data_IF_350351033159
#
_entry.id   IF_350351033159
#
_cell.length_a   1.000
_cell.length_b   1.000
_cell.length_c   1.000
_cell.angle_alpha   90.00
_cell.angle_beta   90.00
_cell.angle_gamma   90.00
#
_symmetry.space_group_name_H-M   'P 1'
#
loop_
_entity.id
_entity.type
_entity.pdbx_description
1 polymer ?
#
# COMPACT_ATOMS: atom_id res chain seq x y z
N UNK A 1 56.66 -9.97 18.94
CA UNK A 1 56.02 -8.62 18.72
C UNK A 1 56.49 -8.03 18.05
N UNK A 2 55.75 -7.76 16.53
CA UNK A 2 55.53 -6.88 15.98
C UNK A 2 53.97 -6.98 15.46
N UNK A 3 53.43 -6.02 16.24
CA UNK A 3 51.94 -5.71 15.81
C UNK A 3 51.91 -5.13 14.34
N UNK A 4 51.60 -5.68 13.42
CA UNK A 4 50.84 -5.69 12.24
C UNK A 4 49.36 -4.40 11.95
N UNK A 5 49.41 -3.47 12.31
CA UNK A 5 48.16 -2.71 12.51
C UNK A 5 47.96 -2.46 11.16
N UNK A 6 46.66 -3.73 10.22
CA UNK A 6 46.38 -3.39 8.84
C UNK A 6 44.76 -2.30 9.18
N UNK A 7 45.19 -1.26 8.14
CA UNK A 7 43.89 -0.32 8.10
C UNK A 7 42.69 -1.32 8.00
N UNK A 8 41.50 -1.28 8.50
CA UNK A 8 40.15 -1.47 7.89
C UNK A 8 39.91 -0.30 6.75
N UNK A 9 39.31 -0.86 5.78
CA UNK A 9 38.62 -0.18 4.62
C UNK A 9 37.59 0.10 4.83
N UNK A 10 36.91 1.00 5.54
CA UNK A 10 35.78 1.44 5.78
C UNK A 10 34.84 1.39 4.18
N UNK A 11 34.47 1.27 3.74
CA UNK A 11 33.86 1.26 2.86
C UNK A 11 32.52 1.97 2.86
N UNK A 12 32.55 3.10 2.13
CA UNK A 12 31.44 3.83 2.37
C UNK A 12 29.81 2.73 1.86
N UNK A 13 28.99 2.92 2.45
CA UNK A 13 27.38 2.23 2.01
C UNK A 13 27.12 2.97 0.70
N UNK A 14 26.96 2.05 -0.36
CA UNK A 14 26.37 2.24 -1.97
C UNK A 14 25.64 3.39 -1.66
N UNK A 15 26.33 4.75 -2.05
CA UNK A 15 25.96 5.96 -2.70
C UNK A 15 24.60 6.06 -2.89
N UNK A 16 23.66 6.80 -2.67
CA UNK A 16 22.23 6.79 -3.01
C UNK A 16 22.32 7.33 -4.46
N UNK A 17 21.40 6.71 -5.37
CA UNK A 17 21.33 7.33 -6.87
C UNK A 17 21.07 8.65 -7.08
N UNK A 18 21.42 9.69 -7.62
CA UNK A 18 21.41 11.37 -7.43
C UNK A 18 19.87 11.41 -7.39
N UNK A 19 18.86 12.26 -6.21
CA UNK A 19 18.24 12.79 -6.38
C UNK A 19 17.57 13.28 -7.75
N UNK A 20 18.28 13.94 -8.46
CA UNK A 20 18.02 14.97 -9.68
C UNK A 20 17.53 13.26 -10.75
N UNK A 21 18.34 12.48 -10.88
CA UNK A 21 17.96 11.35 -11.87
C UNK A 21 16.73 10.99 -11.61
N UNK A 22 16.26 10.79 -10.35
CA UNK A 22 14.66 10.43 -10.01
C UNK A 22 13.29 11.07 -10.67
N UNK A 23 13.58 12.65 -10.95
CA UNK A 23 12.83 13.26 -11.85
C UNK A 23 12.85 13.19 -13.37
N UNK A 24 14.06 12.84 -13.87
CA UNK A 24 14.04 12.93 -15.23
C UNK A 24 13.73 12.32 -16.06
N UNK A 25 12.92 10.69 -15.37
CA UNK A 25 12.26 9.76 -16.41
C UNK A 25 10.98 9.41 -16.21
N UNK A 26 9.87 9.56 -16.47
CA UNK A 26 9.03 8.77 -16.57
C UNK A 26 8.81 7.38 -15.79
N UNK A 27 7.75 7.09 -14.29
CA UNK A 27 7.94 6.26 -13.36
C UNK A 27 7.63 5.07 -14.33
N UNK A 28 6.25 5.50 -15.37
CA UNK A 28 5.79 4.38 -16.37
C UNK A 28 7.14 3.96 -17.23
N UNK A 29 7.72 4.47 -18.18
CA UNK A 29 8.70 4.25 -18.73
C UNK A 29 9.97 3.32 -17.80
N UNK A 30 10.51 3.75 -16.87
CA UNK A 30 10.87 2.66 -15.71
C UNK A 30 10.19 1.55 -15.21
N UNK A 31 9.12 1.22 -14.90
CA UNK A 31 8.78 0.06 -14.69
C UNK A 31 8.17 -1.02 -15.79
N UNK A 32 8.04 -0.15 -17.33
CA UNK A 32 8.36 -1.06 -18.51
C UNK A 32 9.56 -1.48 -18.38
N UNK A 33 10.66 -0.79 -18.53
CA UNK A 33 12.12 -1.25 -18.35
C UNK A 33 12.70 -2.07 -17.52
N UNK A 34 12.45 -2.17 -16.17
CA UNK A 34 12.30 -3.19 -15.46
C UNK A 34 11.21 -4.73 -15.91
N UNK A 35 10.49 -4.32 -16.23
CA UNK A 35 9.87 -5.79 -16.40
C UNK A 35 10.02 -6.66 -17.83
N UNK A 36 11.29 -5.63 -18.70
CA UNK A 36 11.24 -6.01 -19.85
C UNK A 36 12.68 -6.78 -19.98
N UNK A 37 13.59 -5.98 -18.73
CA UNK A 37 15.10 -6.93 -18.22
C UNK A 37 15.01 -7.90 -17.44
N UNK A 38 13.92 -8.16 -16.95
CA UNK A 38 13.40 -9.18 -15.88
C UNK A 38 13.24 -10.11 -17.21
N UNK A 39 11.94 -9.85 -18.09
CA UNK A 39 11.59 -11.07 -19.09
C UNK A 39 12.79 -11.27 -19.66
N UNK A 40 13.60 -10.50 -20.50
CA UNK A 40 14.75 -10.80 -21.26
C UNK A 40 15.92 -12.11 -20.22
N UNK A 41 15.73 -11.47 -18.90
CA UNK A 41 17.37 -12.50 -18.37
C UNK A 41 16.11 -13.89 -18.14
N UNK A 42 15.09 -13.82 -18.32
CA UNK A 42 13.77 -15.29 -17.90
C UNK A 42 14.22 -15.18 -16.22
N UNK A 43 14.01 -14.40 -15.20
CA UNK A 43 14.14 -13.90 -14.24
C UNK A 43 12.42 -14.24 -14.01
N UNK A 44 11.61 -13.52 -14.60
CA UNK A 44 10.13 -13.22 -14.81
C UNK A 44 9.28 -13.34 -15.82
N UNK A 45 8.51 -13.97 -15.64
CA UNK A 45 7.53 -14.20 -16.92
C UNK A 45 6.51 -12.84 -16.63
N UNK A 46 6.09 -12.69 -17.88
CA UNK A 46 4.84 -11.70 -17.87
C UNK A 46 3.81 -11.87 -17.64
N UNK A 47 3.26 -13.40 -18.10
CA UNK A 47 1.50 -13.94 -17.33
C UNK A 47 2.05 -13.92 -15.14
N UNK A 48 3.12 -13.91 -14.84
CA UNK A 48 3.72 -13.82 -13.70
C UNK A 48 3.28 -12.20 -13.45
N UNK A 49 3.10 -11.20 -13.68
CA UNK A 49 2.87 -10.01 -13.52
C UNK A 49 1.23 -9.60 -13.53
N UNK A 50 0.93 -10.08 -14.30
CA UNK A 50 -0.60 -10.15 -15.15
C UNK A 50 -1.23 -11.07 -14.11
N UNK A 51 -0.77 -11.93 -13.55
CA UNK A 51 -1.55 -12.95 -12.49
C UNK A 51 -1.59 -12.29 -11.44
N UNK A 52 -0.43 -11.77 -10.94
CA UNK A 52 -0.71 -10.92 -9.58
C UNK A 52 -1.59 -9.71 -9.98
N UNK A 53 -1.48 -8.50 -10.77
CA UNK A 53 -2.13 -7.52 -10.41
C UNK A 53 -3.81 -7.97 -10.93
N UNK A 54 -4.21 -9.07 -11.95
CA UNK A 54 -5.44 -9.57 -11.96
C UNK A 54 -5.99 -9.86 -10.35
N UNK A 55 -5.26 -10.86 -10.03
CA UNK A 55 -5.42 -11.10 -8.17
C UNK A 55 -6.04 -10.12 -7.52
N UNK A 56 -4.93 -8.92 -7.48
CA UNK A 56 -5.28 -7.91 -6.27
C UNK A 56 -6.23 -6.90 -6.82
N UNK A 57 -6.25 -6.68 -8.01
CA UNK A 57 -7.38 -6.23 -8.40
C UNK A 57 -9.02 -6.43 -8.98
N UNK A 58 -8.76 -7.93 -8.69
CA UNK A 58 -10.18 -8.44 -8.88
C UNK A 58 -10.76 -9.32 -8.12
N UNK A 59 -9.40 -10.28 -7.54
CA UNK A 59 -9.90 -11.59 -6.34
C UNK A 59 -10.24 -10.93 -4.96
N UNK A 60 -8.91 -10.21 -4.86
CA UNK A 60 -9.01 -10.09 -3.26
C UNK A 60 -9.52 -9.00 -2.34
N UNK A 61 -10.24 -9.04 -1.75
CA UNK A 61 -10.62 -7.56 -1.19
C UNK A 61 -11.10 -7.69 0.18
N UNK A 62 -11.94 -6.62 1.01
CA UNK A 62 -12.19 -6.91 2.19
C UNK A 62 -13.27 -7.76 2.96
N UNK A 63 -14.02 -8.34 1.45
CA UNK A 63 -15.29 -8.94 2.03
C UNK A 63 -14.76 -10.31 2.09
N UNK A 64 -13.81 -10.92 2.32
CA UNK A 64 -12.96 -11.89 2.64
C UNK A 64 -12.93 -11.98 4.53
N UNK A 65 -12.56 -10.75 4.91
CA UNK A 65 -12.86 -10.71 6.35
C UNK A 65 -13.81 -10.47 7.04
N UNK A 66 -14.56 -9.61 6.04
CA UNK A 66 -16.30 -9.64 6.68
C UNK A 66 -16.78 -10.51 6.85
N UNK A 67 -16.49 -11.73 6.00
CA UNK A 67 -17.40 -12.95 6.18
C UNK A 67 -16.50 -13.43 7.79
N UNK A 68 -15.41 -13.59 7.86
CA UNK A 68 -14.39 -14.03 9.07
C UNK A 68 -14.93 -13.59 10.47
N UNK A 69 -15.49 -12.31 10.13
CA UNK A 69 -15.86 -11.41 11.45
C UNK A 69 -17.36 -11.96 11.42
N UNK A 70 -18.41 -12.00 10.31
CA UNK A 70 -19.53 -12.38 11.03
C UNK A 70 -19.63 -13.89 11.18
N UNK A 71 -18.70 -14.59 10.78
CA UNK A 71 -19.15 -15.92 11.72
C UNK A 71 -18.54 -16.26 13.34
N UNK A 72 -17.38 -15.32 13.16
CA UNK A 72 -17.03 -15.05 14.82
C UNK A 72 -17.84 -14.77 15.78
N UNK A 73 -18.82 -14.01 15.39
CA UNK A 73 -20.08 -13.14 16.01
C UNK A 73 -20.77 -14.54 16.23
N UNK A 74 -21.19 -15.74 15.09
CA UNK A 74 -22.36 -16.54 15.42
C UNK A 74 -22.15 -17.93 16.01
N UNK A 75 -20.40 -18.10 15.62
CA UNK A 75 -20.24 -19.41 15.99
C UNK A 75 -18.66 -19.12 17.01
N UNK A 76 -18.74 -19.15 18.37
CA UNK A 76 -17.85 -18.97 19.37
C UNK A 76 -16.49 -19.96 19.56
N UNK A 77 -17.12 -21.33 18.59
CA UNK A 77 -15.90 -21.94 18.56
C UNK A 77 -15.02 -21.77 17.64
N UNK A 78 -15.76 -20.99 16.73
CA UNK A 78 -14.20 -20.54 15.24
C UNK A 78 -14.19 -19.45 16.02
N UNK A 79 -14.52 -18.59 16.67
CA UNK A 79 -14.26 -16.98 17.53
C UNK A 79 -12.39 -17.80 18.28
N UNK A 80 -13.06 -18.76 19.12
CA UNK A 80 -12.04 -19.01 19.86
C UNK A 80 -10.40 -19.62 18.72
N UNK A 81 -11.14 -20.28 17.78
CA UNK A 81 -10.31 -20.79 17.18
C UNK A 81 -9.34 -19.68 15.82
N UNK A 82 -10.35 -18.65 15.32
CA UNK A 82 -9.47 -17.28 15.04
C UNK A 82 -8.64 -16.25 15.94
N UNK A 83 -8.96 -16.43 17.33
CA UNK A 83 -8.42 -15.98 17.81
C UNK A 83 -6.85 -16.40 18.72
N UNK A 84 -6.75 -18.00 18.45
CA UNK A 84 -5.78 -18.83 18.67
C UNK A 84 -5.02 -19.02 17.28
N UNK A 85 -5.69 -19.10 16.40
CA UNK A 85 -4.68 -19.41 14.66
C UNK A 85 -5.53 -19.04 13.54
N UNK A 86 -5.51 -17.52 13.34
CA UNK A 86 -5.77 -16.79 12.43
C UNK A 86 -5.53 -17.08 10.63
N UNK A 87 -4.49 -17.60 10.83
CA UNK A 87 -4.34 -18.63 9.26
C UNK A 87 -5.37 -19.66 8.74
N UNK A 88 -5.30 -20.68 9.98
CA UNK A 88 -5.79 -21.79 9.89
C UNK A 88 -7.66 -21.86 9.80
N UNK A 89 -7.92 -20.55 10.58
CA UNK A 89 -9.89 -20.73 10.69
C UNK A 89 -10.04 -19.74 9.68
N UNK A 90 -9.15 -18.99 8.69
CA UNK A 90 -9.36 -18.24 7.52
C UNK A 90 -9.45 -19.21 6.55
N UNK A 91 -8.14 -20.25 6.56
CA UNK A 91 -8.41 -20.68 5.13
C UNK A 91 -9.20 -21.88 4.82
N UNK A 92 -10.46 -22.49 5.94
CA UNK A 92 -11.14 -22.75 6.64
C UNK A 92 -12.83 -22.08 5.18
N UNK A 93 -12.49 -21.07 5.14
CA UNK A 93 -13.67 -20.14 4.51
C UNK A 93 -13.35 -19.79 2.89
N UNK A 94 -12.40 -21.12 2.58
CA UNK A 94 -12.06 -20.81 1.23
C UNK A 94 -11.09 -19.53 0.58
N UNK A 95 -10.72 -18.84 1.58
CA UNK A 95 -9.74 -18.07 1.40
C UNK A 95 -8.38 -17.85 1.19
N UNK A 96 -7.97 -17.88 0.24
CA UNK A 96 -6.64 -18.11 -0.24
C UNK A 96 -5.34 -17.25 0.53
N UNK A 97 -4.71 -17.31 1.65
CA UNK A 97 -3.99 -17.16 2.23
C UNK A 97 -2.67 -17.22 1.75
N UNK A 98 -2.20 -16.57 1.35
CA UNK A 98 -0.64 -16.81 0.96
C UNK A 98 -0.34 -17.50 2.03
N UNK A 99 0.38 -18.70 1.84
CA UNK A 99 0.93 -19.52 3.08
C UNK A 99 2.56 -19.58 3.37
N UNK A 100 3.09 -18.73 2.32
CA UNK A 100 4.40 -18.41 2.39
C UNK A 100 5.29 -17.15 3.07
N UNK A 101 4.32 -16.20 3.17
CA UNK A 101 4.99 -14.62 3.44
C UNK A 101 3.75 -14.52 4.71
N UNK A 102 2.91 -14.73 5.19
CA UNK A 102 2.42 -13.99 6.70
C UNK A 102 1.69 -14.27 7.62
N UNK A 103 1.71 -14.48 9.26
CA UNK A 103 1.12 -14.70 10.01
C UNK A 103 0.04 -13.71 10.24
N UNK A 104 -1.22 -14.30 10.46
CA UNK A 104 -2.25 -13.56 10.81
C UNK A 104 -2.93 -13.60 12.24
N UNK A 105 -2.67 -12.44 12.92
CA UNK A 105 -3.28 -12.58 14.52
C UNK A 105 -4.65 -11.64 14.24
N UNK A 106 -5.45 -12.19 14.74
CA UNK A 106 -6.77 -11.43 14.74
C UNK A 106 -6.77 -10.79 16.30
N UNK A 107 -7.45 -9.73 15.97
CA UNK A 107 -7.40 -8.68 17.73
C UNK A 107 -8.91 -8.40 17.96
N UNK A 108 -9.48 -8.90 19.26
CA UNK A 108 -10.60 -8.51 19.49
C UNK A 108 -10.97 -7.39 20.37
N UNK A 109 -11.67 -6.84 19.66
CA UNK A 109 -12.15 -5.04 20.20
C UNK A 109 -12.96 -6.12 21.79
N UNK A 110 -13.48 -5.24 22.46
CA UNK A 110 -14.03 -5.77 23.82
C UNK A 110 -14.94 -4.39 24.22
N UNK A 111 -15.90 -4.66 25.54
CA UNK A 111 -16.74 -2.98 25.81
C UNK A 111 -15.56 -2.48 26.40
N UNK A 112 -14.60 -2.63 27.13
CA UNK A 112 -13.41 -1.83 27.62
C UNK A 112 -12.05 -2.03 26.67
N UNK A 113 -11.89 -2.08 25.43
CA UNK A 113 -10.68 -2.14 24.68
C UNK A 113 -11.54 -1.77 23.31
N UNK A 114 -10.45 -0.48 22.76
CA UNK A 114 -10.82 -0.52 21.38
C UNK A 114 -9.10 -0.79 20.60
N UNK A 115 -9.00 -1.75 19.60
CA UNK A 115 -7.83 -2.12 18.80
C UNK A 115 -7.82 -0.78 17.42
N UNK A 116 -6.52 -0.57 16.96
CA UNK A 116 -6.24 0.15 15.77
C UNK A 116 -4.68 -0.37 15.54
N UNK A 117 -5.01 -0.63 13.91
CA UNK A 117 -3.62 -1.35 13.25
C UNK A 117 -3.21 -0.23 12.47
N UNK A 118 -1.59 -0.26 12.77
CA UNK A 118 -0.77 0.76 11.67
C UNK A 118 0.23 -0.46 11.56
N UNK A 119 1.08 0.48 10.19
CA UNK A 119 2.71 0.05 9.93
C UNK A 119 3.18 1.17 10.00
N UNK A 120 3.67 1.66 11.13
CA UNK A 120 4.89 2.65 10.82
C UNK A 120 5.78 2.70 9.90
N UNK A 121 6.29 1.77 9.58
CA UNK A 121 7.66 1.86 8.94
C UNK A 121 7.22 1.69 7.16
N UNK A 122 6.03 1.42 7.20
CA UNK A 122 5.77 1.12 5.54
C UNK A 122 4.33 1.22 5.40
N UNK A 123 3.54 0.17 4.71
CA UNK A 123 2.33 -0.37 5.04
C UNK A 123 1.99 -1.72 5.37
N UNK A 124 2.47 -2.78 6.17
CA UNK A 124 2.15 -3.97 6.10
C UNK A 124 0.86 -3.83 6.52
N UNK A 125 -0.09 -5.06 5.91
CA UNK A 125 -1.28 -5.15 6.10
C UNK A 125 -2.16 -6.65 5.12
N UNK A 126 -2.82 -6.85 5.98
CA UNK A 126 -3.13 -8.52 6.46
C UNK A 126 -4.40 -8.81 4.39
N UNK A 127 -3.46 -8.87 3.69
CA UNK A 127 -4.41 -8.41 2.07
C UNK A 127 -5.17 -9.77 2.00
N UNK A 128 -4.99 -10.80 2.25
CA UNK A 128 -5.89 -12.13 2.07
C UNK A 128 -6.78 -11.95 2.63
N UNK A 129 -7.37 -11.30 3.39
CA UNK A 129 -8.38 -10.83 4.25
C UNK A 129 -9.14 -9.17 4.25
N UNK A 130 -8.11 -8.18 3.83
CA UNK A 130 -8.49 -7.01 3.83
C UNK A 130 -8.27 -5.99 2.09
N UNK A 131 -7.74 -7.01 1.59
CA UNK A 131 -7.38 -5.91 0.45
C UNK A 131 -5.90 -5.40 0.25
N UNK A 132 -6.03 -4.62 -0.56
CA UNK A 132 -4.75 -3.94 -0.42
C UNK A 132 -5.12 -2.38 0.49
N UNK A 133 -4.07 -1.70 1.29
CA UNK A 133 -4.62 -1.12 2.61
C UNK A 133 -4.30 0.10 1.63
N UNK A 134 -5.74 1.10 2.08
CA UNK A 134 -5.84 2.74 1.64
C UNK A 134 -4.99 3.27 1.66
N UNK A 135 -5.33 4.76 0.60
CA UNK A 135 -4.12 5.79 0.43
C UNK A 135 -4.02 6.17 1.85
N UNK A 136 -5.31 6.33 3.01
CA UNK A 136 -4.94 6.94 4.28
C UNK A 136 -3.95 6.27 5.31
N UNK A 137 -3.66 4.79 4.80
CA UNK A 137 -3.41 4.13 5.87
C UNK A 137 -1.81 3.88 5.11
N UNK A 138 -1.78 4.78 4.33
CA UNK A 138 0.15 4.30 3.51
C UNK A 138 0.52 6.12 4.00
N UNK A 139 -0.30 6.73 4.65
CA UNK A 139 0.57 8.51 4.72
C UNK A 139 1.82 8.07 5.56
N UNK A 140 2.03 9.18 5.61
CA UNK A 140 2.74 9.52 7.12
C UNK A 140 1.96 10.33 8.01
N UNK A 141 1.01 10.92 7.28
CA UNK A 141 0.20 11.95 8.73
C UNK A 141 -0.82 10.59 9.29
N UNK A 142 -1.06 9.58 9.01
CA UNK A 142 -1.57 8.34 9.54
C UNK A 142 -0.31 7.60 10.41
N UNK A 143 0.36 7.39 9.68
CA UNK A 143 1.76 5.96 10.21
C UNK A 143 2.10 6.97 11.66
N UNK A 144 2.44 8.03 11.56
CA UNK A 144 3.16 9.10 12.43
C UNK A 144 2.13 9.28 13.73
N UNK A 145 1.13 9.84 12.96
CA UNK A 145 0.03 10.27 14.21
C UNK A 145 -0.58 9.28 15.03
N UNK A 146 -0.83 7.80 14.83
CA UNK A 146 -1.79 7.01 15.21
C UNK A 146 -1.28 6.39 16.32
N UNK A 147 -0.04 6.20 16.31
CA UNK A 147 1.11 5.80 17.46
C UNK A 147 1.35 6.72 18.49
N UNK A 148 0.97 7.84 18.73
CA UNK A 148 1.57 9.25 19.28
C UNK A 148 -0.27 9.54 19.65
N UNK A 149 -0.67 9.62 19.48
CA UNK A 149 -2.23 10.48 19.77
C UNK A 149 -3.12 9.68 18.91
N UNK A 150 -3.33 8.59 19.33
CA UNK A 150 -4.64 7.89 18.56
C UNK A 150 -5.78 8.50 18.88
N UNK A 151 -6.37 8.54 20.18
CA UNK A 151 -7.83 8.93 20.48
C UNK A 151 -7.96 10.33 19.91
N UNK A 152 -7.49 10.68 19.99
CA UNK A 152 -7.40 12.05 19.06
C UNK A 152 -7.68 12.48 17.61
N UNK A 153 -6.46 11.17 16.75
CA UNK A 153 -6.51 10.89 15.31
C UNK A 153 -7.82 10.04 14.73
N UNK A 154 -8.40 9.29 15.41
CA UNK A 154 -9.51 8.32 15.32
C UNK A 154 -10.86 9.60 15.77
N UNK A 155 -11.15 10.12 16.80
CA UNK A 155 -12.21 11.47 16.94
C UNK A 155 -12.11 12.40 15.88
N UNK A 156 -11.18 12.41 15.39
CA UNK A 156 -10.56 14.13 14.05
C UNK A 156 -10.78 13.57 13.29
N UNK A 157 -10.14 12.45 12.44
CA UNK A 157 -9.75 12.30 11.17
C UNK A 157 -11.17 11.05 11.12
N UNK A 158 -10.99 9.91 11.75
CA UNK A 158 -12.50 8.72 11.85
C UNK A 158 -13.71 8.80 12.42
N UNK A 159 -13.84 10.60 12.73
CA UNK A 159 -15.52 10.55 13.36
C UNK A 159 -15.49 9.32 14.72
N UNK A 160 -14.32 8.86 15.11
CA UNK A 160 -14.63 7.79 16.14
C UNK A 160 -14.40 8.01 17.52
N UNK A 161 -15.62 8.62 18.08
CA UNK A 161 -15.15 9.10 19.60
C UNK A 161 -15.39 8.01 20.94
N UNK A 162 -14.23 7.04 20.99
CA UNK A 162 -14.04 6.62 22.37
C UNK A 162 -14.60 7.15 23.86
N UNK A 163 -15.16 6.45 24.08
CA UNK A 163 -15.09 7.06 25.83
C UNK A 163 -13.87 7.12 26.35
N UNK A 164 -14.06 7.91 27.79
CA UNK A 164 -12.87 8.50 28.46
C UNK A 164 -12.07 6.50 29.26
N UNK A 165 -12.93 5.75 29.31
CA UNK A 165 -12.29 4.77 30.01
C UNK A 165 -12.21 3.53 29.30
N UNK A 166 -12.37 3.76 28.02
CA UNK A 166 -12.09 2.49 26.94
C UNK A 166 -10.84 2.15 26.75
N UNK A 167 -9.90 1.86 27.12
CA UNK A 167 -8.26 1.61 26.50
C UNK A 167 -8.18 1.47 24.93
N UNK A 168 -7.11 2.17 24.83
CA UNK A 168 -7.08 2.28 23.07
C UNK A 168 -5.55 1.52 22.90
N UNK A 169 -5.43 0.62 22.01
CA UNK A 169 -4.47 -0.55 21.86
C UNK A 169 -3.86 -0.21 20.31
N UNK A 170 -2.74 0.16 20.15
CA UNK A 170 -1.92 0.41 18.47
C UNK A 170 -1.17 -1.14 18.25
N UNK A 171 -1.30 -0.88 17.53
CA UNK A 171 -0.96 -2.57 16.84
C UNK A 171 -0.02 -2.24 15.50
N UNK A 172 1.39 -2.29 15.67
CA UNK A 172 2.04 -1.66 15.10
C UNK A 172 2.61 -3.08 14.04
N UNK A 173 2.24 -3.35 12.40
CA UNK A 173 2.53 -4.32 12.05
C UNK A 173 4.23 -4.23 11.47
N UNK A 174 5.19 -3.91 12.38
CA UNK A 174 6.76 -4.31 12.16
C UNK A 174 7.48 -5.18 12.31
N UNK A 175 6.91 -6.45 12.02
CA UNK A 175 7.70 -7.83 12.05
C UNK A 175 6.82 -8.73 10.90
N UNK A 176 6.65 -9.94 10.90
CA UNK A 176 6.20 -10.89 9.94
C UNK A 176 4.36 -11.08 10.63
N UNK A 177 4.11 -10.57 11.04
CA UNK A 177 2.54 -10.72 11.59
C UNK A 177 1.78 -8.87 11.13
N UNK A 178 0.87 -9.54 10.43
CA UNK A 178 -0.08 -9.01 10.31
C UNK A 178 -1.55 -8.93 11.40
N UNK A 179 -1.94 -7.72 11.21
CA UNK A 179 -3.09 -7.79 12.63
C UNK A 179 -4.26 -7.38 11.74
N UNK A 180 -5.49 -8.12 12.11
CA UNK A 180 -6.94 -7.77 11.98
C UNK A 180 -7.67 -7.69 12.88
N UNK A 181 -8.45 -6.31 13.30
CA UNK A 181 -9.36 -6.14 14.17
C UNK A 181 -10.48 -7.20 14.02
N UNK A 182 -10.80 -7.98 15.20
CA UNK A 182 -12.75 -8.45 15.35
C UNK A 182 -13.24 -7.45 16.00
N UNK A 183 -14.10 -6.65 15.13
CA UNK A 183 -14.79 -5.94 15.82
C UNK A 183 -15.89 -5.92 16.68
N UNK A 184 -16.56 -5.44 17.83
CA UNK A 184 -17.70 -5.43 18.18
C UNK A 184 -19.01 -6.01 17.43
N UNK A 185 -19.67 -6.79 17.71
CA UNK A 185 -20.83 -6.88 17.16
C UNK A 185 -21.80 -5.66 17.81
N UNK A 186 -22.83 -5.25 17.03
CA UNK A 186 -23.22 -4.23 16.88
C UNK A 186 -24.90 -4.81 18.14
N UNK A 187 -25.36 -3.97 18.74
CA UNK A 187 -26.78 -4.25 19.32
C UNK A 187 -27.81 -4.59 18.37
N UNK A 188 -28.74 -5.28 18.73
CA UNK A 188 -29.82 -5.41 17.98
C UNK A 188 -29.87 -5.89 16.44
N UNK A 189 -28.61 -6.37 16.31
CA UNK A 189 -28.48 -7.28 15.17
C UNK A 189 -28.64 -8.94 15.54
N UNK A 190 -29.23 -9.60 16.59
CA UNK A 190 -29.56 -10.82 17.25
C UNK A 190 -30.26 -11.57 15.97
N UNK A 191 -30.89 -11.35 15.29
CA UNK A 191 -31.96 -11.29 14.57
C UNK A 191 -31.43 -11.66 13.29
N UNK A 192 -30.07 -11.37 12.59
CA UNK A 192 -29.65 -11.13 11.20
C UNK A 192 -28.91 -12.54 10.99
N UNK A 193 -29.11 -12.95 9.80
CA UNK A 193 -28.24 -14.07 8.95
C UNK A 193 -26.93 -13.35 9.33
N UNK A 194 -25.44 -14.64 9.21
CA UNK A 194 -24.35 -14.45 8.84
C UNK A 194 -23.99 -13.79 7.44
N UNK A 195 -24.60 -13.81 6.40
CA UNK A 195 -24.54 -13.04 5.31
C UNK A 195 -24.98 -11.80 5.31
N UNK A 196 -26.19 -11.24 6.32
CA UNK A 196 -26.30 -10.06 6.74
C UNK A 196 -25.59 -9.22 8.00
N UNK A 197 -25.22 -10.26 9.31
CA UNK A 197 -23.87 -9.48 9.45
C UNK A 197 -22.57 -9.00 9.04
N UNK A 198 -22.28 -9.70 7.66
CA UNK A 198 -20.85 -9.65 6.86
C UNK A 198 -21.23 -8.17 6.49
N UNK A 199 -22.67 -7.75 5.56
CA UNK A 199 -22.39 -6.29 5.07
C UNK A 199 -22.72 -5.67 6.57
N UNK A 200 -22.69 -5.76 7.49
CA UNK A 200 -22.17 -4.58 8.69
C UNK A 200 -20.69 -3.95 8.53
N UNK A 201 -19.91 -5.42 8.76
CA UNK A 201 -18.35 -5.38 8.47
C UNK A 201 -17.87 -4.34 7.68
N UNK A 202 -17.27 -3.51 8.02
CA UNK A 202 -16.11 -2.45 6.67
C UNK A 202 -15.32 -2.68 7.10
N UNK A 203 -14.33 -2.57 6.26
CA UNK A 203 -12.66 -2.62 6.07
C UNK A 203 -11.96 -1.74 7.42
N UNK A 204 -12.32 -0.83 7.20
CA UNK A 204 -12.36 0.48 8.71
C UNK A 204 -12.19 -0.33 9.67
N UNK A 205 -13.75 -0.45 10.13
CA UNK A 205 -14.06 -1.43 11.50
C UNK A 205 -12.63 -2.78 11.58
N UNK A 206 -12.26 -3.14 10.54
CA UNK A 206 -11.21 -4.19 10.33
C UNK A 206 -9.65 -3.95 11.34
N UNK A 207 -9.91 -2.56 10.28
CA UNK A 207 -8.42 -1.84 10.90
C UNK A 207 -8.45 -1.57 12.09
N UNK A 208 -9.95 -0.69 12.65
CA UNK A 208 -9.64 -0.74 14.16
C UNK A 208 -9.75 1.15 13.90
N UNK A 209 -10.18 1.72 12.96
CA UNK A 209 -10.19 3.43 12.76
C UNK A 209 -11.63 3.80 13.13
N UNK A 210 -12.71 2.61 13.04
CA UNK A 210 -14.37 2.91 12.83
C UNK A 210 -14.83 2.17 14.24
N UNK A 211 -15.90 2.14 14.62
CA UNK A 211 -16.64 1.41 15.33
C UNK A 211 -18.47 1.38 14.76
N UNK A 212 -18.42 -0.17 14.73
CA UNK A 212 -19.66 -0.37 14.10
C UNK A 212 -20.55 -0.07 15.37
N UNK A 213 -21.83 0.97 14.78
CA UNK A 213 -22.85 1.56 15.85
C UNK A 213 -24.03 0.96 15.73
N UNK A 214 -24.67 0.91 17.11
CA UNK A 214 -26.10 0.45 17.12
C UNK A 214 -27.40 1.26 16.08
N UNK A 215 -27.21 0.62 15.11
CA UNK A 215 -28.55 1.29 13.92
C UNK A 215 -28.04 2.06 13.13
N UNK A 216 -27.27 1.94 12.23
CA UNK A 216 -26.97 2.56 11.04
C UNK A 216 -26.23 1.76 9.68
N UNK A 217 -27.07 0.85 9.04
CA UNK A 217 -26.53 0.44 7.58
C UNK A 217 -26.23 1.29 6.80
N UNK A 218 -25.02 0.87 6.69
CA UNK A 218 -23.75 1.33 5.74
C UNK A 218 -23.81 2.80 5.11
N UNK A 219 -23.05 3.47 5.56
CA UNK A 219 -21.83 4.55 5.23
C UNK A 219 -21.21 3.40 4.38
N UNK A 220 -21.66 3.43 3.22
CA UNK A 220 -20.78 3.44 2.00
C UNK A 220 -19.64 4.26 1.85
N UNK A 221 -18.61 4.10 1.75
CA UNK A 221 -17.35 4.71 1.82
C UNK A 221 -17.42 5.97 1.66
N UNK A 222 -18.20 7.09 2.36
CA UNK A 222 -18.89 8.28 1.37
C UNK A 222 -19.81 9.41 2.73
N UNK A 223 -19.06 9.55 3.82
CA UNK A 223 -19.64 11.05 4.41
C UNK A 223 -19.50 12.15 4.12
N UNK A 224 -19.69 12.67 3.09
CA UNK A 224 -19.76 14.10 2.65
C UNK A 224 -20.14 14.90 3.91
N UNK A 225 -18.99 15.86 4.40
CA UNK A 225 -19.93 16.93 5.57
C UNK A 225 -19.58 18.27 5.14
N UNK A 226 -20.15 19.39 4.58
CA UNK A 226 -20.14 20.47 4.19
C UNK A 226 -18.75 21.33 4.68
N UNK A 227 -18.14 21.85 4.07
CA UNK A 227 -16.96 22.99 4.19
C UNK A 227 -17.43 23.48 5.40
N UNK A 228 -16.43 24.08 6.67
CA UNK A 228 -16.72 24.94 6.95
C UNK A 228 -15.22 25.99 6.88
N UNK A 229 -15.87 27.44 6.39
CA UNK A 229 -15.36 28.38 6.14
C UNK A 229 -14.67 28.90 7.49
N UNK A 230 -13.04 28.83 7.37
CA UNK A 230 -12.68 29.36 8.80
C UNK A 230 -11.29 29.91 7.97
N UNK A 231 -11.93 30.99 7.43
CA UNK A 231 -10.69 32.49 7.54
C UNK A 231 -9.11 32.63 7.68
N UNK A 232 -8.23 32.96 6.78
CA UNK A 232 -7.21 33.48 6.73
C UNK A 232 -6.69 34.01 7.19
N UNK A 233 -5.70 33.79 8.21
CA UNK A 233 -4.63 34.06 9.25
C UNK A 233 -2.90 34.40 8.77
N UNK A 234 -2.59 35.53 8.72
CA UNK A 234 -1.53 36.11 8.18
C UNK A 234 -0.17 35.23 8.74
N UNK A 235 1.13 35.23 7.86
CA UNK A 235 2.30 35.14 8.42
C UNK A 235 3.08 35.70 8.96
N UNK A 236 4.10 35.30 9.69
CA UNK A 236 5.19 35.69 10.40
C UNK A 236 6.17 34.93 11.46
N UNK A 237 7.66 34.47 11.07
CA UNK A 237 9.13 34.83 10.56
C UNK A 237 9.71 33.78 10.92
N UNK A 238 10.96 33.78 10.11
CA UNK A 238 11.93 33.13 10.72
C UNK A 238 13.05 33.05 11.53
N UNK A 239 13.71 32.46 11.93
CA UNK A 239 15.08 32.68 12.58
C UNK A 239 15.65 31.22 12.95
N UNK A 240 16.74 31.24 12.13
CA UNK A 240 17.60 30.15 11.69
C UNK A 240 18.81 29.35 12.61
N UNK A 241 18.65 28.21 12.51
CA UNK A 241 19.79 27.67 13.85
C UNK A 241 20.04 26.09 13.07
N UNK A 242 21.26 25.68 12.35
CA UNK A 242 21.83 24.48 12.16
C UNK A 242 21.69 23.75 13.33
N UNK A 243 21.06 22.51 13.35
CA UNK A 243 21.59 21.43 14.14
C UNK A 243 21.58 20.04 13.48
N UNK A 244 22.18 19.12 13.18
CA UNK A 244 21.80 17.62 13.03
C UNK A 244 21.51 16.54 13.73
N UNK A 245 20.39 16.52 13.43
CA UNK A 245 19.42 15.04 13.97
C UNK A 245 18.59 14.71 13.06
N UNK A 246 18.29 13.36 12.63
CA UNK A 246 17.20 12.91 11.80
C UNK A 246 16.05 13.71 11.35
N UNK A 247 15.68 13.99 10.34
CA UNK A 247 14.77 15.01 9.96
C UNK A 247 13.08 14.34 10.64
N UNK A 248 13.16 14.45 11.61
CA UNK A 248 11.63 14.34 12.30
C UNK A 248 10.57 15.23 11.80
N UNK A 249 9.94 14.60 10.78
CA UNK A 249 9.49 15.53 9.62
C UNK A 249 7.94 15.74 10.65
N UNK A 250 7.47 16.99 11.25
CA UNK A 250 6.22 17.26 11.65
C UNK A 250 5.15 17.12 11.42
N UNK A 251 4.51 16.27 11.17
CA UNK A 251 3.27 15.49 11.20
C UNK A 251 2.25 15.82 12.26
N UNK A 252 3.28 17.08 13.46
CA UNK A 252 1.56 17.25 14.10
C UNK A 252 0.67 18.20 13.50
N UNK A 253 -0.34 18.13 13.02
CA UNK A 253 -1.65 19.05 11.95
C UNK A 253 -1.42 18.89 10.58
N UNK A 254 -1.22 17.93 9.97
CA UNK A 254 -1.13 17.43 8.84
C UNK A 254 -2.58 16.40 8.68
N UNK A 255 -3.10 16.37 7.95
CA UNK A 255 -4.56 16.19 8.11
C UNK A 255 -4.63 14.96 7.05
N UNK A 256 -5.03 13.40 7.65
CA UNK A 256 -4.75 12.17 7.05
C UNK A 256 -5.81 12.91 5.64
N UNK A 257 -4.83 11.94 4.68
CA UNK A 257 -5.86 12.08 3.69
C UNK A 257 -7.41 11.62 3.66
N UNK A 258 -8.08 12.16 3.37
CA UNK A 258 -9.95 11.55 3.17
C UNK A 258 -10.07 11.00 1.71
N UNK A 259 -9.36 10.21 1.15
CA UNK A 259 -9.34 9.65 -0.24
C UNK A 259 -10.02 8.34 -0.27
N UNK A 260 -11.89 8.64 -0.51
CA UNK A 260 -13.06 7.42 -0.13
C UNK A 260 -12.25 6.51 -0.96
N UNK A 261 -12.99 5.10 -0.70
CA UNK A 261 -11.77 3.78 -1.11
C UNK A 261 -12.55 2.87 -2.66
N UNK A 262 -13.85 4.03 -2.95
CA UNK A 262 -14.35 3.28 -4.39
C UNK A 262 -13.62 3.87 -5.60
N UNK A 263 -12.24 4.14 -5.84
CA UNK A 263 -11.55 4.38 -6.81
C UNK A 263 -11.11 2.96 -7.23
N UNK A 264 -9.92 2.96 -8.29
CA UNK A 264 -9.34 1.24 -8.48
C UNK A 264 -8.33 1.09 -7.42
N UNK A 265 -8.20 0.04 -7.21
CA UNK A 265 -6.89 -0.44 -6.12
C UNK A 265 -5.29 0.03 -6.49
N UNK A 266 -5.32 0.87 -7.90
CA UNK A 266 -4.03 1.66 -8.17
C UNK A 266 -4.67 3.01 -9.28
N UNK A 267 -4.28 3.95 -8.68
CA UNK A 267 -4.48 5.37 -9.41
C UNK A 267 -3.79 4.92 -10.86
N UNK A 268 -2.81 4.88 -11.37
CA UNK A 268 -1.68 4.63 -12.66
C UNK A 268 -1.32 2.85 -12.81
N UNK A 269 -1.43 2.75 -14.02
CA UNK A 269 -1.08 1.42 -14.73
C UNK A 269 0.16 0.99 -13.98
N UNK A 270 1.26 2.18 -13.73
CA UNK A 270 2.78 1.77 -13.52
C UNK A 270 2.66 1.72 -12.24
N UNK A 271 1.99 1.80 -11.03
CA UNK A 271 2.19 1.74 -10.07
C UNK A 271 1.27 0.14 -9.57
N UNK A 272 -0.03 -0.13 -10.46
CA UNK A 272 0.22 -2.03 -10.08
C UNK A 272 1.37 -3.05 -10.58
N UNK A 273 1.87 -2.33 -12.08
CA UNK A 273 3.01 -3.30 -12.61
C UNK A 273 4.09 -2.58 -11.42
N UNK A 274 4.79 -1.90 -10.52
CA UNK A 274 5.77 -1.27 -9.56
C UNK A 274 5.60 -2.94 -8.71
N UNK A 275 4.46 -2.52 -8.07
CA UNK A 275 4.09 -3.56 -7.03
C UNK A 275 3.89 -4.91 -7.80
N UNK A 276 3.33 -5.65 -8.59
CA UNK A 276 3.39 -6.77 -8.72
C UNK A 276 4.83 -7.16 -9.25
N UNK A 277 5.51 -6.92 -9.95
CA UNK A 277 7.14 -6.63 -10.29
C UNK A 277 7.87 -7.30 -9.07
N UNK A 278 7.49 -6.65 -7.79
CA UNK A 278 8.41 -6.85 -6.39
C UNK A 278 7.79 -7.84 -6.29
N UNK A 279 6.38 -8.15 -6.09
CA UNK A 279 5.42 -9.25 -5.68
C UNK A 279 5.79 -10.76 -6.51
N UNK A 280 6.15 -10.19 -7.64
CA UNK A 280 6.25 -11.78 -8.54
C UNK A 280 7.85 -12.11 -8.64
N UNK A 281 8.43 -10.99 -8.00
CA UNK A 281 9.86 -11.73 -8.28
C UNK A 281 10.58 -11.72 -6.49
N UNK A 282 9.78 -11.68 -5.71
CA UNK A 282 10.27 -12.16 -3.88
C UNK A 282 9.95 -14.07 -3.98
N UNK A 283 10.65 -14.27 -3.50
CA UNK A 283 10.88 -15.42 -3.47
C UNK A 283 11.61 -15.66 -1.80
N UNK A 284 10.96 -17.00 -1.05
CA UNK A 284 11.91 -17.04 0.56
C UNK A 284 12.79 -17.91 0.43
N UNK A 285 12.08 -19.17 -0.94
CA UNK A 285 13.40 -20.19 -0.99
C UNK A 285 14.69 -19.24 -1.63
N UNK A 286 14.73 -18.35 -2.49
CA UNK A 286 15.83 -17.81 -2.78
C UNK A 286 16.57 -16.80 -2.24
N UNK A 287 17.93 -17.13 -2.18
CA UNK A 287 19.28 -16.34 -1.09
C UNK A 287 18.79 -14.84 -1.58
N UNK A 288 18.67 -14.04 -1.03
CA UNK A 288 18.87 -12.07 -1.30
C UNK A 288 17.44 -12.11 -1.82
N UNK A 289 16.47 -13.30 -2.22
CA UNK A 289 15.41 -12.29 -2.52
C UNK A 289 13.45 -12.48 -1.91
N UNK A 290 13.97 -12.81 -0.42
CA UNK A 290 13.03 -12.99 0.32
C UNK A 290 12.28 -11.75 0.48
N UNK A 291 10.84 -11.77 0.43
CA UNK A 291 9.88 -10.70 1.16
C UNK A 291 10.71 -9.49 1.87
N UNK A 292 11.06 -10.11 3.32
CA UNK A 292 11.83 -9.04 3.90
C UNK A 292 12.60 -8.34 3.55
N UNK A 293 13.69 -9.27 2.37
CA UNK A 293 14.57 -7.62 2.07
C UNK A 293 14.10 -7.18 1.17
N UNK A 294 13.11 -6.95 0.50
CA UNK A 294 12.45 -6.18 -0.75
C UNK A 294 11.90 -4.71 0.90
N UNK A 295 11.15 -5.11 1.59
CA UNK A 295 10.73 -4.54 2.98
C UNK A 295 11.47 -3.51 3.37
N UNK A 296 12.48 -4.11 3.54
CA UNK A 296 13.94 -3.38 4.07
C UNK A 296 14.37 -1.63 3.03
N UNK A 297 14.34 -2.57 1.85
CA UNK A 297 14.61 -1.36 0.84
C UNK A 297 13.81 -0.20 1.12
N UNK A 298 12.21 -0.90 0.30
CA UNK A 298 11.03 0.24 0.60
C UNK A 298 10.91 0.80 1.95
N UNK A 299 11.39 0.64 3.23
CA UNK A 299 11.24 1.36 4.38
C UNK A 299 12.55 2.31 4.64
N UNK A 300 13.77 2.20 3.84
CA UNK A 300 14.82 2.59 3.46
C UNK A 300 14.58 3.80 2.71
N UNK A 301 13.53 3.83 1.21
CA UNK A 301 13.10 4.54 0.69
C UNK A 301 11.98 5.63 1.24
N UNK A 302 10.98 5.15 2.12
CA UNK A 302 10.24 5.66 2.66
C UNK A 302 10.91 7.05 3.82
N UNK A 303 11.46 6.61 4.63
CA UNK A 303 12.49 7.10 5.73
C UNK A 303 13.38 8.21 4.85
N UNK A 304 14.10 8.28 3.71
CA UNK A 304 14.66 9.20 2.52
C UNK A 304 13.60 10.20 2.03
N UNK A 305 12.49 9.43 1.49
CA UNK A 305 11.71 10.26 0.85
C UNK A 305 10.00 9.72 1.35
N UNK A 306 9.60 10.63 2.61
CA UNK A 306 8.47 9.84 2.63
C UNK A 306 7.17 10.06 2.25
N UNK A 307 7.05 10.88 0.85
CA UNK A 307 5.79 10.69 0.39
C UNK A 307 5.43 12.38 0.25
N UNK A 308 4.31 12.02 -0.87
CA UNK A 308 3.11 13.37 -0.93
C UNK A 308 2.88 13.78 0.70
N UNK A 309 2.53 14.89 0.94
CA UNK A 309 2.10 15.57 1.92
C UNK A 309 0.40 15.54 1.74
N UNK A 310 -0.10 15.54 0.43
CA UNK A 310 -1.15 15.30 -0.05
C UNK A 310 -1.78 14.03 0.19
N UNK A 311 -1.14 13.00 0.06
CA UNK A 311 -1.69 11.72 0.16
C UNK A 311 -1.25 11.07 -1.30
N UNK A 312 -1.40 11.53 -2.01
CA UNK A 312 -1.40 10.95 -3.08
C UNK A 312 -0.16 9.49 -3.32
N UNK A 313 -1.21 8.43 -4.01
CA UNK A 313 -0.20 7.02 -3.65
C UNK A 313 0.88 7.36 -5.02
N UNK A 314 1.23 8.24 -5.92
CA UNK A 314 2.08 8.24 -6.86
C UNK A 314 2.97 8.22 -6.13
N UNK A 315 3.86 8.85 -5.07
CA UNK A 315 4.93 9.10 -4.59
C UNK A 315 4.88 7.72 -3.50
N UNK A 316 4.26 7.06 -3.03
CA UNK A 316 4.17 5.83 -2.72
C UNK A 316 4.60 4.63 -2.95
N UNK A 317 4.28 4.52 -4.43
CA UNK A 317 4.55 3.41 -5.35
C UNK A 317 5.92 4.21 -6.13
N UNK A 318 6.13 5.42 -6.06
CA UNK A 318 7.39 5.95 -6.42
C UNK A 318 8.12 5.29 -5.44
N UNK A 319 8.33 5.29 -4.05
CA UNK A 319 8.99 4.47 -3.18
C UNK A 319 9.31 3.05 -3.57
N UNK A 320 7.71 2.41 -3.73
CA UNK A 320 7.82 0.79 -4.60
C UNK A 320 8.85 0.82 -5.44
N UNK A 321 8.67 1.88 -6.58
CA UNK A 321 9.62 1.43 -7.96
C UNK A 321 11.05 1.93 -7.62
N UNK A 322 11.53 2.97 -6.96
CA UNK A 322 12.54 2.86 -6.87
C UNK A 322 13.47 1.84 -5.62
N UNK A 323 12.71 1.61 -5.00
CA UNK A 323 12.85 0.37 -3.81
C UNK A 323 13.23 -1.42 -4.43
N UNK A 324 12.45 -1.19 -5.61
CA UNK A 324 12.55 -2.41 -6.66
C UNK A 324 13.92 -1.62 -7.69
N UNK A 325 14.26 -1.05 -7.87
CA UNK A 325 15.19 -0.23 -8.83
C UNK A 325 16.61 -0.80 -8.04
N UNK A 326 16.38 -0.39 -6.58
CA UNK A 326 17.71 -0.42 -5.99
C UNK A 326 17.82 -1.99 -4.82
N UNK A 327 17.20 -2.77 -5.46
CA UNK A 327 16.52 -4.20 -4.76
C UNK A 327 17.29 -4.89 -6.01
N UNK A 328 16.85 -4.71 -7.23
CA UNK A 328 17.24 -5.10 -8.06
C UNK A 328 18.68 -4.91 -8.48
N UNK A 329 19.04 -3.95 -9.21
CA UNK A 329 20.73 -3.08 -9.14
C UNK A 329 21.80 -3.69 -8.11
N UNK A 330 21.05 -3.63 -6.77
CA UNK A 330 22.49 -3.79 -5.66
C UNK A 330 22.32 -5.97 -5.42
N UNK A 331 21.79 -6.52 -6.44
CA UNK A 331 21.47 -7.82 -6.50
C UNK A 331 22.23 -8.50 -7.45
N UNK A 332 23.14 -7.32 -8.90
CA UNK A 332 23.36 -7.32 -10.02
C UNK A 332 22.18 -8.74 -10.99
N UNK A 333 21.15 -8.44 -10.70
CA UNK A 333 19.46 -8.74 -11.51
C UNK A 333 19.20 -8.43 -12.22
N UNK A 334 19.21 -6.96 -12.01
CA UNK A 334 19.53 -5.72 -13.35
C UNK A 334 20.38 -4.77 -13.64
N UNK A 335 21.10 -4.42 -14.46
CA UNK A 335 22.40 -3.66 -15.17
C UNK A 335 21.54 -2.01 -14.47
N UNK A 336 22.02 -1.15 -13.88
CA UNK A 336 22.16 -0.11 -13.50
C UNK A 336 21.95 0.94 -15.34
N UNK A 337 22.98 0.74 -15.72
CA UNK A 337 22.97 1.31 -17.10
C UNK A 337 22.22 1.20 -17.96
N UNK A 338 21.72 0.03 -18.18
CA UNK A 338 20.85 -0.87 -19.44
C UNK A 338 19.71 -0.72 -18.61
N UNK A 339 19.34 -0.31 -17.83
CA UNK A 339 17.77 0.00 -16.88
C UNK A 339 17.88 1.31 -17.59
N UNK A 340 19.04 2.56 -17.67
CA UNK A 340 18.50 3.47 -17.24
C UNK A 340 18.08 3.94 -19.44
N UNK A 341 19.19 2.85 -19.90
CA UNK A 341 18.97 3.55 -21.49
C UNK A 341 17.30 3.00 -21.87
N UNK A 342 17.48 1.69 -21.48
CA UNK A 342 15.27 1.21 -22.20
C UNK A 342 14.76 2.02 -20.90
N UNK A 343 15.06 2.56 -20.32
CA UNK A 343 13.87 3.63 -19.90
C UNK A 343 13.65 4.52 -20.72
N UNK A 344 14.66 5.26 -21.48
CA UNK A 344 14.82 6.65 -22.07
C UNK A 344 14.04 5.75 -23.47
N UNK A 345 14.58 5.03 -23.71
CA UNK A 345 13.76 3.66 -24.76
C UNK A 345 12.23 4.07 -24.92
N UNK A 346 11.93 3.14 -23.63
CA UNK A 346 10.33 3.63 -23.20
C UNK A 346 9.93 5.05 -23.31
N UNK A 347 10.36 6.07 -22.69
CA UNK A 347 9.88 7.71 -22.65
C UNK A 347 9.94 8.06 -23.96
N UNK A 348 11.29 7.92 -25.05
CA UNK A 348 11.64 8.24 -26.28
C UNK A 348 10.29 7.34 -27.38
N UNK A 349 9.74 6.76 -27.09
CA UNK A 349 8.49 5.84 -27.71
C UNK A 349 9.18 4.66 -28.55
N UNK A 350 10.90 4.61 -28.62
CA UNK A 350 11.38 3.62 -29.56
C UNK A 350 11.00 1.76 -28.89
N UNK A 351 10.63 1.68 -27.68
CA UNK A 351 9.98 0.96 -26.96
C UNK A 351 8.49 1.01 -26.66
N UNK A 352 7.59 0.01 -26.73
CA UNK A 352 6.27 -0.01 -26.05
C UNK A 352 5.53 -0.84 -25.67
N UNK A 353 4.68 -1.02 -24.52
CA UNK A 353 3.99 -2.05 -24.19
C UNK A 353 3.66 -3.01 -24.75
N UNK A 354 3.51 -2.89 -26.64
CA UNK A 354 3.77 -4.15 -27.35
C UNK A 354 3.95 -5.84 -26.90
N UNK A 355 5.90 -5.26 -26.33
CA UNK A 355 6.90 -6.39 -25.68
C UNK A 355 6.17 -7.08 -24.54
N UNK A 356 5.04 -6.52 -24.11
CA UNK A 356 4.44 -7.80 -22.90
C UNK A 356 3.21 -8.62 -22.93
N UNK A 357 2.72 -8.40 -24.43
CA UNK A 357 1.08 -8.68 -24.87
C UNK A 357 1.75 -9.84 -25.76
N UNK A 358 1.90 -11.16 -25.53
CA UNK A 358 1.65 -12.06 -26.48
C UNK A 358 0.12 -12.16 -27.58
N UNK A 359 0.37 -11.96 -28.59
CA UNK A 359 -0.44 -12.17 -29.45
C UNK A 359 -1.30 -11.01 -30.17
N UNK A 360 -1.84 -9.81 -29.73
CA UNK A 360 -2.59 -8.65 -30.53
C UNK A 360 -1.95 -7.39 -30.34
N UNK A 361 -2.02 -6.49 -31.73
CA UNK A 361 -1.60 -5.16 -31.25
C UNK A 361 -2.82 -3.80 -30.75
N UNK A 362 -3.78 -4.72 -30.49
CA UNK A 362 -4.88 -3.41 -29.81
C UNK A 362 -5.58 -4.16 -28.49
N UNK A 363 -5.09 -4.66 -27.08
CA UNK A 363 -5.35 -4.31 -26.23
C UNK A 363 -3.69 -4.27 -24.67
N UNK A 364 -4.15 -3.35 -24.34
CA UNK A 364 -4.41 -2.75 -23.71
C UNK A 364 -4.56 -1.36 -23.56
N UNK A 365 -5.79 -0.80 -24.04
CA UNK A 365 -5.16 1.12 -24.43
C UNK A 365 -5.13 1.69 -22.99
N UNK A 366 -4.51 2.71 -22.77
CA UNK A 366 -4.08 3.63 -22.13
C UNK A 366 -4.86 4.75 -22.31
N UNK A 367 -6.23 5.17 -21.95
CA UNK A 367 -7.17 5.80 -22.88
C UNK A 367 -6.30 7.08 -22.70
N UNK A 368 -5.70 7.78 -23.60
CA UNK A 368 -5.49 9.54 -23.31
C UNK A 368 -6.74 10.08 -22.85
N UNK A 369 -6.90 10.97 -22.80
CA UNK A 369 -7.92 12.44 -22.90
C UNK A 369 -8.38 12.84 -23.37
N UNK A 370 -9.86 12.86 -24.14
CA UNK A 370 -9.88 13.26 -25.33
C UNK A 370 -9.38 14.74 -25.27
N UNK A 371 -9.06 15.73 -27.04
CA UNK A 371 -9.35 16.96 -27.34
C UNK A 371 -8.31 17.05 -27.82
N UNK A 372 -8.05 17.02 -29.51
CA UNK A 372 -7.61 18.46 -29.44
C UNK A 372 -7.69 18.42 -31.46
N UNK A 373 -9.02 19.24 -31.86
CA UNK A 373 -9.12 19.61 -33.00
C UNK A 373 -8.37 19.75 -34.26
N UNK A 374 -9.18 19.30 -35.81
CA UNK A 374 -9.06 19.64 -37.17
C UNK A 374 -7.98 19.34 -37.73
N UNK A 375 -8.08 19.08 -39.15
CA UNK A 375 -7.57 18.62 -40.57
C UNK A 375 -7.96 18.22 -41.28
N UNK A 376 -8.44 18.80 -42.42
CA UNK A 376 -9.03 18.56 -43.40
C UNK A 376 -8.55 18.10 -44.32
N UNK A 377 -8.36 17.09 -45.40
CA UNK A 377 -8.98 16.85 -46.61
C UNK A 377 -9.65 16.25 -47.28
N UNK A 378 -10.32 16.58 -48.58
CA UNK A 378 -10.97 16.27 -49.58
C UNK A 378 -10.53 15.95 -50.79
N UNK A 379 -11.63 15.66 -51.70
CA UNK A 379 -11.19 14.80 -52.60
C UNK A 379 -11.08 13.72 -53.41
N UNK A 380 -11.83 13.01 -53.90
CA UNK A 380 -12.51 12.85 -54.73
C UNK A 380 -13.01 11.79 -56.19
N UNK A 381 -13.97 11.82 -56.70
CA UNK A 381 -14.20 10.91 -57.61
C UNK A 381 -14.21 9.63 -58.30
N UNK A 382 -15.22 8.98 -58.23
CA UNK A 382 -15.20 8.00 -60.25
C UNK A 382 -14.79 6.98 -59.94
N UNK A 383 -15.22 5.73 -60.24
CA UNK A 383 -16.26 5.31 -61.06
C UNK A 383 -16.30 4.16 -60.30
#
# INVERSE_FOLDING_TARGET
MTDDHGTRDDGDPPSHPDPELRDEVDPQARARALQSLLTERGILSTDAVDEVIATYEGDVGPMNGARVVARAWTDPEYREWLLADGIEAVADLDVSVNDEVMQLRVIENTPDTHNVVVCTLCSCYPWAVLGLPPTWYKSPAYRSRVVDEPRALLREEFDTDLADDVDVEVWDSNSEVRYMVLPQRPEDTGDLSEAELAELVSRNAMIGVERLSDGGAIASDGGTRATRDDGVGTAASADTGLDTSATEVDTAGIPVPRVDDDGPAFAEPWMARSFALAVALTDEEEPGRAWGDFQRELVAELEASPGAEDGSDADYYGAWLAALERFLTGRDLVDGAALAARATAFADGDRNAHEFVEGDPHAHADQLPEGHADGAHGHGHDH
#
